data_IF_866540517144
#
_entry.id   IF_866540517144
#
_cell.length_a   1.000
_cell.length_b   1.000
_cell.length_c   1.000
_cell.angle_alpha   90.00
_cell.angle_beta   90.00
_cell.angle_gamma   90.00
#
_symmetry.space_group_name_H-M   'P 1'
#
loop_
_entity.id
_entity.type
_entity.pdbx_description
1 polymer ?
#
# COMPACT_ATOMS: atom_id res chain seq x y z
N UNK A 1 69.37 -12.15 28.58
CA UNK A 1 67.45 -12.15 28.56
C UNK A 1 67.48 -10.03 28.49
N UNK A 2 66.61 -10.46 27.53
CA UNK A 2 66.15 -8.87 27.25
C UNK A 2 64.55 -8.96 27.49
N UNK A 3 63.91 -8.55 28.06
CA UNK A 3 62.45 -7.87 28.53
C UNK A 3 62.28 -7.26 27.71
N UNK A 4 60.92 -7.51 26.64
CA UNK A 4 60.17 -6.60 26.37
C UNK A 4 59.19 -6.23 26.68
N UNK A 5 58.79 -4.86 26.86
CA UNK A 5 57.72 -4.29 27.43
C UNK A 5 56.69 -4.01 26.07
N UNK A 6 55.25 -4.15 25.80
CA UNK A 6 54.90 -4.06 25.01
C UNK A 6 53.72 -3.18 25.24
N UNK A 7 53.40 -1.70 25.38
CA UNK A 7 52.68 -0.62 25.67
C UNK A 7 51.61 -0.43 24.64
N UNK A 8 50.35 -1.32 25.05
CA UNK A 8 49.07 -1.10 24.44
C UNK A 8 48.17 -0.33 24.63
N UNK A 9 48.74 0.80 24.00
CA UNK A 9 48.04 2.24 23.57
C UNK A 9 46.58 1.59 23.09
N UNK A 10 45.53 2.09 24.66
CA UNK A 10 43.93 2.23 23.76
C UNK A 10 43.63 3.64 23.53
N UNK A 11 43.55 3.33 22.39
CA UNK A 11 42.87 4.79 21.47
C UNK A 11 41.07 5.46 21.99
N UNK A 12 40.55 5.39 22.85
CA UNK A 12 39.16 6.06 22.56
C UNK A 12 39.38 7.13 21.98
N UNK A 13 38.33 6.43 20.74
CA UNK A 13 37.71 7.33 20.24
C UNK A 13 36.11 7.50 21.11
N UNK A 14 36.18 8.76 21.82
CA UNK A 14 34.74 9.12 22.08
C UNK A 14 34.06 9.25 20.63
N UNK A 15 33.00 8.31 20.13
CA UNK A 15 31.66 8.64 19.93
C UNK A 15 31.24 10.18 20.43
N UNK A 16 30.97 11.27 20.15
CA UNK A 16 30.31 12.00 20.34
C UNK A 16 28.91 11.95 19.90
N UNK A 17 28.59 11.42 20.83
CA UNK A 17 26.46 11.27 20.37
C UNK A 17 26.16 12.59 20.22
N UNK A 18 26.22 13.39 18.65
CA UNK A 18 25.38 14.58 18.62
C UNK A 18 23.65 13.74 18.80
N UNK A 19 23.17 14.32 19.90
CA UNK A 19 21.92 14.23 20.06
C UNK A 19 21.15 14.93 19.03
N UNK A 20 20.62 14.56 17.93
CA UNK A 20 19.77 15.18 17.28
C UNK A 20 18.64 15.13 17.98
N UNK A 21 17.88 15.98 18.32
CA UNK A 21 16.56 16.03 18.30
C UNK A 21 15.60 15.63 17.24
N UNK A 22 15.49 13.93 17.18
CA UNK A 22 15.34 13.75 15.92
C UNK A 22 13.33 13.36 16.45
N UNK A 23 12.44 14.42 15.98
CA UNK A 23 11.18 13.94 15.73
C UNK A 23 10.92 12.50 15.70
N UNK A 24 12.16 11.65 14.64
CA UNK A 24 11.27 10.24 14.61
C UNK A 24 11.71 9.26 15.42
N UNK A 25 11.89 9.56 16.95
CA UNK A 25 12.42 8.55 17.65
C UNK A 25 11.01 7.95 18.85
N UNK A 26 9.59 8.33 17.56
CA UNK A 26 8.41 8.14 17.98
C UNK A 26 7.89 7.33 17.09
N UNK A 27 8.47 7.05 15.64
CA UNK A 27 7.84 6.57 14.36
C UNK A 27 7.96 4.81 14.27
N UNK A 28 6.59 4.29 14.40
CA UNK A 28 6.62 3.44 13.55
C UNK A 28 6.61 2.99 12.53
N UNK A 29 6.71 2.08 11.58
CA UNK A 29 6.88 1.78 10.31
C UNK A 29 5.90 0.23 10.27
N UNK A 30 4.72 0.29 9.47
CA UNK A 30 4.11 -0.93 8.79
C UNK A 30 5.33 -1.18 7.63
N UNK A 31 5.29 -2.00 7.41
CA UNK A 31 6.40 -2.65 5.88
C UNK A 31 6.00 -3.98 5.47
N UNK A 32 5.09 -4.47 6.07
CA UNK A 32 4.51 -6.28 5.42
C UNK A 32 5.82 -7.02 5.16
N UNK A 33 7.05 -6.67 6.06
CA UNK A 33 8.14 -7.97 5.89
C UNK A 33 7.63 -9.05 6.78
N UNK A 34 8.40 -9.68 6.81
CA UNK A 34 8.24 -11.11 7.70
C UNK A 34 7.97 -12.33 7.19
N UNK A 35 8.05 -13.55 7.53
CA UNK A 35 7.27 -14.61 7.60
C UNK A 35 5.70 -14.20 8.06
N UNK A 36 5.07 -14.13 8.71
CA UNK A 36 3.82 -13.75 9.42
C UNK A 36 3.24 -12.99 7.77
N UNK A 37 3.58 -11.92 6.79
CA UNK A 37 2.89 -11.61 6.18
C UNK A 37 3.10 -12.02 4.98
N UNK A 38 4.54 -13.00 5.19
CA UNK A 38 4.57 -13.75 3.71
C UNK A 38 3.46 -14.70 3.88
N UNK A 39 2.91 -15.38 5.05
CA UNK A 39 1.92 -16.25 5.04
C UNK A 39 0.75 -16.17 4.74
N UNK A 40 0.36 -15.01 4.69
CA UNK A 40 -0.94 -14.40 4.40
C UNK A 40 -1.08 -14.27 2.15
N UNK A 41 0.46 -14.48 1.68
CA UNK A 41 -0.25 -14.23 0.81
C UNK A 41 -1.03 -15.37 -0.16
N UNK A 42 -1.79 -15.02 -0.68
CA UNK A 42 -2.60 -15.87 -1.86
C UNK A 42 -1.87 -16.47 -3.01
N UNK A 43 -2.25 -17.48 -3.37
CA UNK A 43 -1.99 -18.34 -4.28
C UNK A 43 -0.30 -18.48 -5.04
N UNK A 44 0.67 -18.79 -5.14
CA UNK A 44 1.97 -18.83 -5.30
C UNK A 44 1.72 -18.86 -7.06
N UNK A 45 1.11 -19.18 -7.82
CA UNK A 45 0.61 -19.08 -9.24
C UNK A 45 0.19 -18.03 -9.66
N UNK A 46 1.33 -17.44 -10.12
CA UNK A 46 1.08 -16.22 -11.05
C UNK A 46 0.19 -15.87 -12.47
N UNK A 47 -0.69 -14.91 -12.91
CA UNK A 47 -0.87 -15.17 -14.19
C UNK A 47 -2.44 -16.61 -14.17
N UNK A 48 -2.45 -16.74 -12.52
CA UNK A 48 -4.86 -17.37 -12.78
C UNK A 48 -5.16 -16.23 -11.77
N UNK A 49 -6.48 -17.33 -11.71
CA UNK A 49 -7.49 -15.65 -10.53
C UNK A 49 -6.89 -15.73 -9.76
N UNK A 50 -5.77 -14.67 -9.19
CA UNK A 50 -5.07 -14.68 -7.88
C UNK A 50 -5.61 -14.78 -6.56
N UNK A 51 -7.41 -14.57 -6.64
CA UNK A 51 -7.94 -14.27 -5.66
C UNK A 51 -9.26 -14.93 -5.91
N UNK A 52 -9.46 -16.01 -6.85
CA UNK A 52 -10.37 -17.03 -7.05
C UNK A 52 -9.75 -18.25 -7.05
N UNK A 53 -10.67 -19.38 -6.92
CA UNK A 53 -10.43 -20.38 -6.33
C UNK A 53 -10.34 -20.83 -5.24
N UNK A 54 -8.97 -21.17 -4.98
CA UNK A 54 -8.49 -21.87 -3.78
C UNK A 54 -7.87 -21.60 -3.19
N UNK A 55 -7.25 -20.27 -3.28
CA UNK A 55 -6.74 -18.78 -2.53
C UNK A 55 -7.89 -18.81 -0.87
N UNK A 56 -6.88 -18.24 -0.20
CA UNK A 56 -7.36 -17.53 1.54
C UNK A 56 -8.95 -16.94 0.85
N UNK A 57 -10.13 -17.17 1.21
CA UNK A 57 -11.12 -16.33 1.44
C UNK A 57 -11.31 -15.66 2.02
N UNK A 58 -11.01 -14.78 3.50
CA UNK A 58 -10.74 -14.09 4.38
C UNK A 58 -9.93 -14.58 5.31
N UNK A 59 -8.91 -12.89 5.51
CA UNK A 59 -8.29 -13.29 6.83
C UNK A 59 -8.27 -11.31 7.21
N UNK A 60 -7.62 -11.46 8.47
CA UNK A 60 -7.21 -10.35 9.23
C UNK A 60 -5.95 -10.17 9.57
N UNK A 61 -5.44 -9.11 9.35
CA UNK A 61 -4.30 -8.70 10.40
C UNK A 61 -4.13 -7.74 11.05
N UNK A 62 -2.90 -7.43 11.88
CA UNK A 62 -2.54 -6.60 12.59
C UNK A 62 -0.90 -6.76 12.67
N UNK A 63 -0.94 -5.26 12.37
CA UNK A 63 0.68 -5.14 12.63
C UNK A 63 1.40 -4.56 14.07
N UNK A 64 1.80 -5.31 15.11
CA UNK A 64 2.10 -5.33 16.03
C UNK A 64 2.78 -4.39 16.59
N UNK A 65 3.56 -3.70 15.59
CA UNK A 65 4.49 -2.08 15.70
C UNK A 65 3.67 -1.00 15.54
N UNK A 66 2.77 -0.98 14.70
CA UNK A 66 2.06 0.36 14.61
C UNK A 66 0.68 0.15 14.89
N UNK A 67 -0.04 -0.96 15.47
CA UNK A 67 -1.04 -1.54 15.43
C UNK A 67 -2.18 -0.96 14.71
N UNK A 68 -1.61 -0.63 13.41
CA UNK A 68 -2.85 -1.02 12.27
C UNK A 68 -3.65 -2.34 11.86
N UNK A 69 -4.44 -2.34 11.67
CA UNK A 69 -4.74 -3.49 11.05
C UNK A 69 -6.07 -3.25 9.91
N UNK A 70 -6.09 -4.39 9.30
CA UNK A 70 -7.23 -4.45 7.72
C UNK A 70 -7.31 -6.08 7.30
N UNK A 71 -7.59 -6.06 6.75
CA UNK A 71 -7.49 -7.72 5.85
C UNK A 71 -8.41 -7.72 4.75
N UNK A 72 -8.45 -8.78 3.65
CA UNK A 72 -9.45 -9.29 2.97
C UNK A 72 -10.23 -10.11 3.31
N UNK A 73 -11.49 -9.89 2.74
CA UNK A 73 -12.98 -10.63 2.46
C UNK A 73 -13.31 -10.49 1.01
N UNK A 74 -13.67 -11.99 0.95
CA UNK A 74 -13.85 -12.38 -0.34
C UNK A 74 -15.28 -12.60 -0.57
N UNK A 75 -16.10 -11.74 -1.30
CA UNK A 75 -17.59 -11.94 -1.46
C UNK A 75 -17.95 -12.97 -2.71
N UNK A 76 -18.77 -13.74 -2.42
CA UNK A 76 -19.87 -14.51 -3.36
C UNK A 76 -19.27 -15.74 -3.48
N UNK A 77 -18.63 -16.56 -2.29
CA UNK A 77 -18.79 -17.81 -1.77
C UNK A 77 -16.99 -18.09 -2.46
N UNK A 78 -15.97 -16.67 -2.31
CA UNK A 78 -15.02 -16.84 -2.42
C UNK A 78 -14.03 -16.86 -4.04
N UNK A 79 -15.10 -17.12 -5.07
CA UNK A 79 -15.03 -17.21 -6.49
C UNK A 79 -14.86 -15.78 -7.32
N UNK A 80 -14.98 -15.12 -6.81
CA UNK A 80 -15.05 -13.32 -7.26
C UNK A 80 -14.00 -12.71 -6.59
N UNK A 81 -13.06 -13.18 -5.89
CA UNK A 81 -11.68 -12.62 -5.49
C UNK A 81 -12.48 -11.52 -4.52
N UNK A 82 -11.83 -10.27 -4.10
CA UNK A 82 -12.64 -9.74 -3.11
C UNK A 82 -13.18 -8.14 -3.91
N UNK A 83 -14.32 -8.72 -4.60
CA UNK A 83 -15.24 -7.51 -4.32
C UNK A 83 -16.55 -6.92 -4.03
N UNK A 84 -15.88 -6.60 -2.47
CA UNK A 84 -16.87 -6.11 -1.58
C UNK A 84 -15.46 -4.95 -0.45
N UNK A 85 -14.08 -5.42 -1.49
CA UNK A 85 -13.53 -4.49 -0.45
C UNK A 85 -12.98 -4.95 0.18
N UNK A 86 -11.01 -4.45 0.48
CA UNK A 86 -10.71 -5.59 1.51
C UNK A 86 -9.17 -4.71 1.20
N UNK A 87 -7.89 -5.60 2.23
CA UNK A 87 -6.86 -5.02 1.81
C UNK A 87 -6.04 -6.68 1.52
N UNK A 88 -5.23 -7.25 0.48
CA UNK A 88 -4.55 -7.85 0.71
C UNK A 88 -3.02 -8.19 0.39
N UNK A 89 -2.17 -9.06 1.05
CA UNK A 89 -1.15 -8.96 1.19
C UNK A 89 -0.39 -9.66 -0.08
N UNK A 90 0.39 -9.22 -0.50
CA UNK A 90 1.20 -9.69 -2.23
C UNK A 90 2.99 -9.49 -2.10
N UNK A 91 3.10 -9.85 -3.25
CA UNK A 91 4.21 -9.80 -3.61
C UNK A 91 4.66 -9.80 -4.71
N UNK A 92 4.08 -9.69 -5.94
CA UNK A 92 3.71 -9.48 -6.62
C UNK A 92 4.08 -8.47 -7.89
N UNK A 93 5.78 -8.60 -8.49
CA UNK A 93 5.85 -7.22 -9.43
C UNK A 93 5.37 -7.90 -11.28
N UNK A 94 4.98 -6.94 -11.78
CA UNK A 94 5.33 -7.49 -13.52
C UNK A 94 4.52 -5.87 -13.71
N UNK A 95 6.16 -5.35 -15.15
CA UNK A 95 5.80 -4.35 -15.85
C UNK A 95 5.38 -4.86 -16.93
N UNK A 96 4.32 -5.90 -17.47
CA UNK A 96 3.73 -6.27 -18.90
C UNK A 96 2.29 -5.54 -18.83
N UNK A 97 2.20 -4.16 -18.82
CA UNK A 97 0.99 -3.55 -18.82
C UNK A 97 0.11 -3.89 -19.73
N UNK A 98 0.17 -4.22 -20.61
CA UNK A 98 -1.08 -4.33 -21.70
C UNK A 98 -1.37 -5.46 -21.79
N UNK A 99 -0.39 -6.67 -21.85
CA UNK A 99 -0.62 -8.12 -21.15
C UNK A 99 -1.63 -8.57 -20.01
N UNK A 100 -0.90 -7.46 -18.95
CA UNK A 100 -1.85 -7.29 -17.53
C UNK A 100 -2.77 -6.60 -16.94
N UNK A 101 -3.62 -6.14 -18.16
CA UNK A 101 -4.73 -5.10 -18.07
C UNK A 101 -6.08 -6.15 -18.07
N UNK A 102 -6.01 -6.68 -16.85
CA UNK A 102 -7.03 -7.47 -16.74
C UNK A 102 -7.36 -7.98 -14.96
N UNK A 103 -8.60 -8.50 -14.90
CA UNK A 103 -8.76 -9.00 -13.59
C UNK A 103 -8.54 -9.81 -12.63
N UNK A 104 -7.22 -10.73 -13.43
CA UNK A 104 -6.45 -11.65 -12.90
C UNK A 104 -5.39 -11.42 -12.76
N UNK A 105 -4.79 -10.00 -12.78
CA UNK A 105 -3.58 -9.08 -12.04
C UNK A 105 -3.48 -8.64 -11.08
N UNK A 106 -5.00 -8.27 -10.48
CA UNK A 106 -5.42 -6.98 -9.47
C UNK A 106 -3.87 -7.17 -8.41
N UNK A 107 -3.35 -8.49 -8.21
CA UNK A 107 -2.42 -7.83 -6.69
C UNK A 107 -1.31 -7.85 -7.48
N UNK A 108 -0.59 -7.56 -8.65
CA UNK A 108 0.48 -7.01 -9.19
C UNK A 108 0.36 -5.67 -9.05
N UNK A 109 2.36 -5.30 -8.88
CA UNK A 109 2.65 -3.87 -9.16
C UNK A 109 3.03 -3.81 -10.00
N UNK A 110 3.71 -2.81 -11.03
CA UNK A 110 4.32 -2.59 -11.98
C UNK A 110 6.39 -2.57 -11.90
N UNK A 111 6.15 -2.06 -10.64
CA UNK A 111 7.76 -1.99 -10.04
C UNK A 111 7.94 -1.95 -8.46
N UNK A 112 8.64 -2.99 -8.28
CA UNK A 112 9.51 -2.98 -6.70
C UNK A 112 9.72 -1.39 -5.95
N UNK A 113 9.05 -1.27 -4.74
CA UNK A 113 9.69 -0.16 -3.87
C UNK A 113 11.15 -0.44 -3.24
N UNK A 114 11.49 -1.65 -3.45
CA UNK A 114 12.36 -2.44 -2.42
C UNK A 114 11.74 -3.07 -1.68
N UNK A 115 11.17 -3.10 -1.18
CA UNK A 115 10.04 -4.28 -0.07
C UNK A 115 10.05 -5.20 -1.24
N UNK A 116 10.08 -6.41 -0.11
CA UNK A 116 9.15 -7.63 -0.40
C UNK A 116 8.11 -8.06 -0.77
N UNK A 117 7.02 -7.57 0.11
CA UNK A 117 6.11 -7.59 0.25
C UNK A 117 5.43 -5.89 0.52
N UNK A 118 4.08 -6.00 0.27
CA UNK A 118 3.08 -4.81 0.02
C UNK A 118 1.78 -5.14 0.43
N UNK A 119 1.13 -4.31 0.78
CA UNK A 119 -0.90 -4.46 0.63
C UNK A 119 -1.45 -4.04 -0.41
N UNK A 120 -2.45 -4.52 -0.98
CA UNK A 120 -3.06 -4.00 -2.01
C UNK A 120 -4.56 -3.76 -1.50
N UNK A 121 -4.72 -2.51 -1.97
CA UNK A 121 -6.47 -2.41 -2.02
C UNK A 121 -7.34 -2.53 -2.96
N UNK A 122 -8.49 -3.12 -2.89
CA UNK A 122 -9.79 -2.91 -3.12
C UNK A 122 -10.55 -2.15 -3.03
N UNK A 123 -11.14 -0.60 -3.17
CA UNK A 123 -11.74 0.05 -2.75
C UNK A 123 -13.23 -0.34 -2.71
N UNK A 124 -13.97 -0.34 -1.69
CA UNK A 124 -14.33 1.08 -0.29
C UNK A 124 -13.71 0.27 1.17
N UNK A 125 -12.19 -0.10 0.89
CA UNK A 125 -11.44 -1.01 1.79
C UNK A 125 -11.52 0.44 3.39
N UNK A 126 -10.80 -0.13 4.45
CA UNK A 126 -10.73 0.48 5.57
C UNK A 126 -9.34 0.06 5.98
N UNK A 127 -8.50 0.65 6.73
CA UNK A 127 -7.33 0.49 7.33
C UNK A 127 -8.00 0.82 9.11
N UNK A 128 -7.49 0.64 10.02
CA UNK A 128 -7.77 0.75 10.98
C UNK A 128 -6.87 0.28 12.51
N UNK A 129 -7.15 1.59 13.39
CA UNK A 129 -6.53 0.67 15.00
C UNK A 129 -7.57 -0.04 15.44
N UNK A 130 -6.95 -0.24 16.61
CA UNK A 130 -7.78 -0.93 17.91
C UNK A 130 -8.80 -0.16 18.37
N UNK A 131 -10.32 -0.47 19.08
CA UNK A 131 -10.86 0.22 19.80
C UNK A 131 -10.55 1.16 21.06
N UNK A 132 -10.72 2.52 20.75
CA UNK A 132 -9.95 3.77 21.74
C UNK A 132 -8.67 4.25 21.36
N UNK A 133 -8.23 3.75 20.66
CA UNK A 133 -6.91 4.30 19.87
C UNK A 133 -7.01 5.31 18.72
N UNK A 134 -6.23 6.34 19.25
CA UNK A 134 -6.26 7.55 17.87
C UNK A 134 -4.91 7.72 17.73
N UNK A 135 -4.36 7.36 16.52
CA UNK A 135 -2.94 8.01 15.51
C UNK A 135 -3.18 8.92 14.69
N UNK A 136 -1.29 9.12 14.89
CA UNK A 136 -1.45 10.16 13.46
C UNK A 136 -0.54 9.54 12.16
N UNK A 137 -0.80 8.97 11.18
CA UNK A 137 -0.56 8.54 10.22
C UNK A 137 0.17 9.56 9.51
N UNK A 138 1.50 9.65 9.68
CA UNK A 138 2.30 10.22 8.84
C UNK A 138 2.44 10.28 7.31
N UNK A 139 2.09 8.95 6.41
CA UNK A 139 3.11 9.08 5.32
C UNK A 139 2.58 7.80 4.69
N UNK A 140 2.53 6.92 3.97
CA UNK A 140 2.29 5.91 2.89
C UNK A 140 2.80 5.97 2.10
N UNK A 141 3.61 5.00 0.96
CA UNK A 141 4.32 4.85 -0.36
C UNK A 141 2.53 3.99 -0.69
N UNK A 142 2.22 4.78 -2.06
CA UNK A 142 1.02 4.18 -2.83
C UNK A 142 1.40 3.99 -4.20
N UNK A 143 1.18 3.22 -4.57
CA UNK A 143 1.60 2.91 -6.28
C UNK A 143 0.14 1.87 -7.04
N UNK A 144 0.11 2.34 -8.34
CA UNK A 144 -1.03 1.64 -8.81
C UNK A 144 -0.80 0.01 -9.33
N UNK A 145 -2.12 -0.70 -9.13
CA UNK A 145 -1.70 -2.27 -9.18
C UNK A 145 -1.28 -1.96 -11.15
N UNK A 146 -0.67 -3.14 -11.53
CA UNK A 146 -0.11 -3.22 -12.74
C UNK A 146 -1.52 -3.43 -14.06
N UNK A 147 -2.74 -3.77 -13.40
CA UNK A 147 -3.99 -3.86 -13.41
C UNK A 147 -4.40 -2.39 -13.76
N UNK A 148 -4.58 -2.10 -12.78
CA UNK A 148 -5.15 0.02 -12.98
C UNK A 148 -4.39 0.55 -13.93
N UNK A 149 -2.87 0.33 -13.90
CA UNK A 149 -2.17 1.14 -14.69
C UNK A 149 -1.80 0.61 -15.84
N UNK A 150 -2.47 -0.71 -16.66
CA UNK A 150 -2.49 -1.17 -17.83
C UNK A 150 -3.83 -0.52 -18.45
N UNK A 151 -4.64 -0.40 -17.74
CA UNK A 151 -6.03 0.27 -18.65
C UNK A 151 -6.09 1.57 -18.10
N UNK A 152 -5.33 2.03 -16.80
CA UNK A 152 -5.35 3.99 -17.36
C UNK A 152 -4.35 4.51 -19.06
N UNK A 153 -3.62 3.35 -19.53
CA UNK A 153 -2.55 3.70 -20.23
C UNK A 153 -3.11 3.34 -21.19
N UNK A 154 -3.83 1.67 -21.75
CA UNK A 154 -4.18 1.36 -22.78
C UNK A 154 -5.73 1.36 -23.23
N UNK A 155 -6.24 1.21 -21.98
CA UNK A 155 -7.66 0.22 -21.97
C UNK A 155 -8.17 -0.71 -22.07
N UNK A 156 -9.34 -1.45 -22.08
CA UNK A 156 -9.40 -3.09 -21.71
C UNK A 156 -10.67 -3.24 -22.49
N UNK A 157 -11.15 -2.47 -23.49
CA UNK A 157 -12.24 -2.57 -24.44
C UNK A 157 -13.63 -2.05 -23.69
N UNK A 158 -13.42 -1.72 -22.35
CA UNK A 158 -14.65 -1.58 -21.19
C UNK A 158 -14.35 -0.33 -20.96
N UNK A 159 -13.35 0.37 -20.46
CA UNK A 159 -12.47 1.26 -19.79
C UNK A 159 -11.91 1.72 -20.95
N UNK A 160 -11.66 3.31 -21.32
CA UNK A 160 -10.78 3.82 -22.29
C UNK A 160 -9.38 4.33 -21.38
N UNK A 161 -8.94 4.25 -22.28
CA UNK A 161 -7.31 5.06 -21.65
C UNK A 161 -7.30 6.31 -21.13
N UNK A 162 -6.95 6.99 -20.46
CA UNK A 162 -6.86 7.88 -19.07
C UNK A 162 -5.86 9.18 -19.85
N UNK A 163 -5.72 9.19 -20.92
CA UNK A 163 -4.26 9.88 -21.64
C UNK A 163 -4.48 11.82 -22.20
N UNK A 164 -5.92 11.87 -21.79
CA UNK A 164 -6.37 13.17 -22.50
C UNK A 164 -6.27 14.30 -21.85
N UNK A 165 -6.80 15.44 -22.14
CA UNK A 165 -7.23 16.63 -21.09
C UNK A 165 -8.47 16.19 -20.54
N UNK A 166 -8.90 16.89 -19.26
CA UNK A 166 -9.88 16.26 -18.20
C UNK A 166 -10.09 14.53 -18.03
N UNK A 167 -9.30 13.71 -18.60
CA UNK A 167 -9.58 12.67 -17.78
C UNK A 167 -8.87 12.82 -16.05
N UNK A 168 -9.09 11.64 -15.64
CA UNK A 168 -8.98 11.60 -14.16
C UNK A 168 -9.05 10.41 -14.16
N UNK A 169 -8.39 9.75 -12.81
CA UNK A 169 -8.49 8.68 -11.74
C UNK A 169 -7.85 9.22 -10.42
N UNK A 170 -9.05 9.40 -9.06
CA UNK A 170 -8.28 9.73 -7.90
C UNK A 170 -8.77 9.01 -6.83
N UNK A 171 -8.17 8.39 -5.56
CA UNK A 171 -8.13 8.02 -4.77
C UNK A 171 -8.14 9.24 -3.68
N UNK A 172 -9.63 8.70 -2.94
CA UNK A 172 -10.14 10.01 -1.66
C UNK A 172 -9.88 9.31 -0.67
N UNK A 173 -8.88 9.61 -0.07
CA UNK A 173 -8.42 8.74 1.45
C UNK A 173 -9.59 9.70 2.40
N UNK A 174 -10.11 9.27 3.00
CA UNK A 174 -11.17 9.58 4.45
C UNK A 174 -10.74 9.17 6.18
N UNK A 175 -10.49 9.97 6.56
CA UNK A 175 -10.47 9.42 8.12
C UNK A 175 -11.84 9.51 8.74
N UNK A 176 -11.50 8.72 9.86
CA UNK A 176 -12.91 8.97 10.94
C UNK A 176 -13.62 10.14 11.07
N UNK A 177 -12.52 11.03 11.66
CA UNK A 177 -12.59 12.75 11.65
C UNK A 177 -13.32 13.64 10.97
N UNK A 178 -13.63 12.87 9.65
CA UNK A 178 -14.41 13.87 8.69
C UNK A 178 -13.44 14.17 7.26
N UNK A 179 -11.83 14.51 7.65
CA UNK A 179 -11.02 15.01 7.07
C UNK A 179 -10.54 14.01 5.67
N UNK A 180 -10.42 14.52 4.37
CA UNK A 180 -9.87 14.01 3.05
C UNK A 180 -8.92 14.80 3.15
N UNK A 181 -7.94 13.59 2.01
CA UNK A 181 -6.93 13.58 0.70
C UNK A 181 -7.63 13.44 -0.48
N UNK A 182 -6.67 13.86 -1.45
CA UNK A 182 -7.23 13.45 -2.26
C UNK A 182 -5.84 13.36 -3.20
N UNK A 183 -5.74 12.25 -3.77
CA UNK A 183 -4.11 11.69 -4.40
C UNK A 183 -4.73 11.08 -6.13
N UNK A 184 -4.37 12.19 -7.46
CA UNK A 184 -4.32 11.40 -8.64
C UNK A 184 -3.63 10.73 -8.88
N UNK A 185 -3.93 9.60 -8.90
CA UNK A 185 -3.53 8.16 -10.03
C UNK A 185 -3.33 8.50 -11.62
N UNK A 186 -4.61 9.37 -12.20
CA UNK A 186 -4.46 9.75 -13.74
C UNK A 186 -5.01 11.22 -13.72
N UNK A 187 -4.77 12.32 -14.08
CA UNK A 187 -4.97 14.01 -14.03
C UNK A 187 -4.45 14.19 -15.75
N UNK A 188 -5.40 14.51 -16.64
CA UNK A 188 -4.97 15.30 -17.92
C UNK A 188 -3.67 14.96 -18.51
N UNK A 189 -3.72 13.30 -18.91
CA UNK A 189 -3.13 12.99 -19.04
C UNK A 189 -1.65 12.48 -18.72
N UNK A 190 -1.46 12.69 -17.64
CA UNK A 190 -1.14 12.36 -16.53
C UNK A 190 -0.96 11.25 -15.45
N UNK A 191 0.18 10.03 -15.98
CA UNK A 191 -0.41 9.20 -15.07
C UNK A 191 0.91 8.60 -14.04
N UNK A 192 0.14 8.57 -12.92
CA UNK A 192 1.23 7.97 -11.50
C UNK A 192 1.74 6.31 -12.06
N UNK A 193 3.20 6.08 -12.81
CA UNK A 193 3.24 4.80 -13.11
C UNK A 193 4.51 4.22 -12.29
N UNK A 194 4.37 4.89 -11.02
CA UNK A 194 5.41 4.08 -10.08
C UNK A 194 4.99 4.51 -8.22
N UNK A 195 5.79 4.05 -7.27
CA UNK A 195 5.55 4.31 -6.73
C UNK A 195 5.67 5.91 -5.96
N UNK A 196 5.12 6.33 -5.26
CA UNK A 196 4.54 7.58 -4.53
C UNK A 196 4.47 7.74 -3.38
N UNK A 197 5.54 8.31 -2.46
CA UNK A 197 5.17 8.76 -0.87
C UNK A 197 4.17 9.70 -0.61
N UNK A 198 3.22 9.92 -0.24
CA UNK A 198 2.38 10.88 0.33
C UNK A 198 2.65 11.10 1.75
N UNK A 199 2.15 12.29 1.99
CA UNK A 199 2.25 13.22 3.75
C UNK A 199 0.37 13.38 3.97
N UNK A 200 0.29 12.10 4.83
CA UNK A 200 -0.93 12.25 5.74
C UNK A 200 -1.04 12.78 7.16
N UNK A 201 -0.10 13.59 7.41
CA UNK A 201 -0.40 14.55 8.64
C UNK A 201 -1.07 15.49 8.97
N UNK A 202 -1.75 16.11 7.64
CA UNK A 202 -2.90 16.55 7.68
C UNK A 202 -4.19 16.18 8.05
N UNK A 203 -4.23 15.04 8.00
CA UNK A 203 -5.34 14.45 8.65
C UNK A 203 -5.40 14.46 10.28
N UNK A 204 -4.80 14.39 10.95
CA UNK A 204 -4.52 14.37 12.71
C UNK A 204 -4.85 12.99 12.55
N UNK A 205 -4.67 13.17 14.09
CA UNK A 205 -5.08 11.74 14.62
C UNK A 205 -6.53 11.16 14.43
N UNK A 206 -6.69 9.77 13.76
CA UNK A 206 -7.32 9.02 13.07
C UNK A 206 -7.65 7.53 14.04
N UNK A 207 -8.67 7.35 13.66
CA UNK A 207 -9.11 5.85 14.55
C UNK A 207 -8.98 4.80 12.72
N UNK A 208 -9.64 5.38 11.65
CA UNK A 208 -9.07 4.73 10.50
C UNK A 208 -8.96 5.96 9.42
N UNK A 209 -8.62 4.77 8.38
CA UNK A 209 -8.97 5.34 7.09
C UNK A 209 -9.40 4.40 5.84
N UNK A 210 -10.47 5.20 5.12
CA UNK A 210 -11.24 4.60 4.23
C UNK A 210 -10.65 4.88 2.68
N UNK A 211 -10.87 4.08 1.79
CA UNK A 211 -10.22 4.56 0.90
C UNK A 211 -11.54 4.60 -0.69
N UNK A 212 -11.42 5.09 -1.12
CA UNK A 212 -12.31 4.73 -2.40
C UNK A 212 -11.60 5.70 -3.26
N UNK A 213 -12.10 4.98 -4.64
CA UNK A 213 -11.59 5.81 -5.89
C UNK A 213 -12.87 5.71 -6.50
N UNK A 214 -12.79 7.00 -7.53
CA UNK A 214 -13.72 7.52 -9.07
C UNK A 214 -12.62 8.04 -9.53
N UNK A 215 -13.56 8.58 -10.91
CA UNK A 215 -12.88 8.88 -12.25
C UNK A 215 -13.76 9.60 -13.24
N UNK A 216 -13.14 9.86 -13.89
CA UNK A 216 -14.27 10.41 -15.40
C UNK A 216 -14.69 9.54 -16.34
N UNK A 217 -14.19 8.23 -16.44
CA UNK A 217 -14.46 7.12 -17.09
C UNK A 217 -15.31 6.43 -16.93
N UNK A 218 -17.14 6.76 -16.25
CA UNK A 218 -18.08 6.35 -16.05
C UNK A 218 -19.29 5.23 -16.94
N UNK A 219 -19.84 4.42 -16.07
CA UNK A 219 -21.21 4.23 -17.02
C UNK A 219 -22.19 4.60 -15.81
N UNK A 220 -23.57 3.70 -16.13
CA UNK A 220 -24.66 3.92 -15.20
C UNK A 220 -24.00 2.85 -13.30
N UNK A 221 -22.92 1.98 -13.75
CA UNK A 221 -23.19 1.23 -12.86
C UNK A 221 -21.63 2.34 -11.64
N UNK A 222 -21.46 3.22 -12.23
CA UNK A 222 -20.32 3.72 -11.83
C UNK A 222 -18.63 3.84 -12.62
N UNK A 223 -17.67 4.08 -12.15
CA UNK A 223 -16.49 4.12 -12.50
C UNK A 223 -16.12 2.82 -13.21
N UNK A 224 -15.11 3.14 -14.52
CA UNK A 224 -15.21 1.61 -14.91
C UNK A 224 -13.96 1.25 -14.88
N UNK A 225 -12.83 1.85 -14.52
CA UNK A 225 -11.74 1.36 -13.96
C UNK A 225 -11.63 0.48 -12.90
N UNK A 226 -10.54 -0.06 -12.75
CA UNK A 226 -10.34 -0.83 -11.57
C UNK A 226 -9.88 -0.11 -10.29
N UNK A 227 -10.56 -0.27 -8.97
CA UNK A 227 -10.48 0.20 -8.14
C UNK A 227 -9.03 -0.23 -6.88
N UNK A 228 -8.33 -0.77 -7.66
CA UNK A 228 -6.89 -1.06 -7.10
C UNK A 228 -5.58 -0.45 -7.12
N UNK A 229 -5.55 -0.15 -5.46
CA UNK A 229 -3.55 0.01 -5.29
C UNK A 229 -3.16 -0.06 -4.41
N UNK A 230 -1.60 -0.17 -4.93
CA UNK A 230 -0.74 -1.06 -3.53
C UNK A 230 -0.40 0.05 -2.50
N UNK A 231 -0.37 -0.20 -0.95
CA UNK A 231 0.90 1.23 -0.27
C UNK A 231 1.19 -0.64 0.40
N UNK A 232 2.41 0.79 1.18
CA UNK A 232 3.71 0.10 1.81
C UNK A 232 4.30 1.41 2.96
N UNK A 233 5.23 0.74 3.87
CA UNK A 233 6.25 1.66 4.31
C UNK A 233 5.07 2.95 5.03
N UNK A 234 3.78 2.43 5.69
CA UNK A 234 2.83 3.17 6.62
C UNK A 234 3.73 3.79 8.25
N UNK A 235 4.17 4.73 7.87
CA UNK A 235 4.69 5.70 8.83
C UNK A 235 3.56 6.11 10.22
N UNK A 236 3.38 5.87 11.44
CA UNK A 236 2.38 6.06 12.28
C UNK A 236 3.33 6.64 13.61
N UNK A 237 2.68 7.66 14.21
CA UNK A 237 3.50 8.10 15.36
C UNK A 237 3.01 7.53 16.59
N UNK A 238 3.65 6.93 17.38
CA UNK A 238 3.69 6.12 18.62
C UNK A 238 3.26 6.91 19.88
N UNK A 239 2.50 7.09 20.85
CA UNK A 239 2.63 7.62 22.34
C UNK A 239 3.76 7.15 23.17
N UNK A 240 4.41 8.59 23.36
CA UNK A 240 5.62 8.46 24.22
C UNK A 240 5.25 7.85 25.19
#
# INVERSE_FOLDING_TARGET
MKKFFYLAIALCMGFALTSCNNDDDNIAVLTFEGTEWTALIDNPQYGGPLLYGEGKDTYGWTDARTGLSGGLTRAWGGNYGYSEGGVAISNYVCDSLQKHATYTYQLEVPVSNGSKNFAVVYCDATIKFAEGVNRVIRSMDICPTTYLLGVETYGDGYAKALTEAGDNMTLTITADNGKTMDVDFARDGNILKTWKRIDLSALGAVKSLTFTMDGSDKSEYGVKHPKYFAFDNVKVEMEK
#
